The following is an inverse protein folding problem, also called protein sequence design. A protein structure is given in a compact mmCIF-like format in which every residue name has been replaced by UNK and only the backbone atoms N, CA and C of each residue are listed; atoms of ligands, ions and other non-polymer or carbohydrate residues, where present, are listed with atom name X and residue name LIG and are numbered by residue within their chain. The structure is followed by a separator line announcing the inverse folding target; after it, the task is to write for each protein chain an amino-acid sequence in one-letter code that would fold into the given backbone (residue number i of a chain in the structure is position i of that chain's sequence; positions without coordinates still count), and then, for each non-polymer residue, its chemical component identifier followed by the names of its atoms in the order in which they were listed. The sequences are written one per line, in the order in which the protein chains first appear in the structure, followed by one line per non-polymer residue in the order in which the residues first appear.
data_IF_488768559876
#
_entry.id   IF_488768559876
#
_cell.length_a   1.000
_cell.length_b   1.000
_cell.length_c   1.000
_cell.angle_alpha   90.00
_cell.angle_beta   90.00
_cell.angle_gamma   90.00
#
_symmetry.space_group_name_H-M   'P 1'
#
loop_
_entity.id
_entity.type
_entity.pdbx_description
1 polymer ?
#
# COMPACT_ATOMS: atom_id res chain seq x y z
N UNK A 1 44.56 5.22 -26.60
CA UNK A 1 44.73 5.28 -27.75
C UNK A 1 43.55 5.44 -28.74
N UNK A 2 43.53 6.25 -30.28
CA UNK A 2 42.70 7.26 -30.03
C UNK A 2 41.89 7.52 -31.19
N UNK A 3 41.03 8.74 -30.87
CA UNK A 3 41.52 9.74 -31.85
C UNK A 3 40.76 10.29 -32.60
N UNK A 4 41.22 12.06 -32.38
CA UNK A 4 40.65 13.51 -32.79
C UNK A 4 40.50 13.25 -34.33
N UNK A 5 40.21 14.78 -34.77
CA UNK A 5 40.20 16.13 -34.51
C UNK A 5 39.22 17.03 -35.50
N UNK A 6 38.91 17.91 -34.89
CA UNK A 6 39.11 19.27 -36.15
C UNK A 6 37.81 20.02 -36.28
N UNK A 7 37.22 21.51 -36.39
CA UNK A 7 37.88 22.49 -36.96
C UNK A 7 37.60 23.37 -36.52
N UNK A 8 37.81 25.16 -36.18
CA UNK A 8 37.91 25.60 -36.30
C UNK A 8 38.53 27.05 -36.07
N UNK A 9 39.67 27.95 -35.52
CA UNK A 9 40.30 29.65 -35.39
C UNK A 9 39.15 30.38 -36.41
N UNK A 10 39.25 31.70 -36.57
CA UNK A 10 40.13 32.74 -35.67
C UNK A 10 39.44 33.92 -35.52
N UNK A 11 40.35 34.81 -34.81
CA UNK A 11 40.76 36.08 -35.23
C UNK A 11 40.28 37.22 -34.06
N UNK A 12 40.87 37.84 -33.36
CA UNK A 12 42.00 38.65 -33.46
C UNK A 12 42.72 39.60 -32.64
N UNK A 13 43.96 40.29 -32.74
CA UNK A 13 44.08 41.42 -32.44
C UNK A 13 44.26 41.78 -30.83
N UNK A 14 45.13 41.77 -29.63
CA UNK A 14 46.15 42.80 -29.65
C UNK A 14 46.31 43.93 -29.96
N UNK A 15 47.07 45.02 -28.86
CA UNK A 15 47.99 45.71 -28.52
C UNK A 15 48.47 46.05 -27.00
N UNK A 16 49.87 45.91 -27.07
CA UNK A 16 49.96 47.04 -25.73
C UNK A 16 50.25 48.15 -25.94
N UNK A 17 50.18 49.05 -25.02
CA UNK A 17 51.45 50.46 -24.68
C UNK A 17 51.42 50.39 -23.14
N UNK A 18 52.80 50.59 -23.50
CA UNK A 18 53.41 51.25 -21.83
C UNK A 18 53.38 52.82 -22.05
N UNK A 19 53.65 53.49 -20.68
CA UNK A 19 54.06 54.86 -20.85
C UNK A 19 54.34 55.29 -19.28
N UNK A 20 55.65 56.10 -18.82
CA UNK A 20 56.60 55.80 -17.66
C UNK A 20 56.22 57.25 -17.63
N UNK A 21 56.38 57.59 -16.02
CA UNK A 21 56.91 59.47 -15.44
C UNK A 21 55.65 59.10 -14.42
N UNK A 22 56.61 60.02 -13.44
CA UNK A 22 57.58 60.06 -13.15
C UNK A 22 57.37 60.40 -11.55
N UNK A 23 58.85 60.45 -10.56
CA UNK A 23 58.80 61.03 -9.74
C UNK A 23 58.88 62.41 -9.36
N UNK A 24 58.57 63.20 -8.45
CA UNK A 24 58.61 65.13 -8.33
C UNK A 24 59.00 65.34 -7.14
N UNK A 25 59.85 65.44 -6.20
CA UNK A 25 60.10 66.20 -5.20
C UNK A 25 60.47 67.41 -5.83
N UNK A 26 59.32 68.56 -5.32
CA UNK A 26 60.50 70.16 -5.54
C UNK A 26 60.27 70.77 -3.91
N UNK A 27 60.84 71.48 -3.74
CA UNK A 27 60.95 72.03 -2.10
C UNK A 27 60.59 73.61 -2.21
N UNK A 28 60.35 73.54 -0.86
CA UNK A 28 59.72 75.54 -0.19
C UNK A 28 60.09 76.79 -1.07
N UNK A 29 59.22 77.26 -0.96
CA UNK A 29 59.60 78.77 -1.49
C UNK A 29 58.42 79.60 -0.57
N UNK A 30 59.13 80.42 0.32
CA UNK A 30 58.23 81.26 1.35
C UNK A 30 57.36 82.60 0.88
N UNK A 31 56.81 83.40 1.89
CA UNK A 31 56.73 84.62 2.26
C UNK A 31 54.94 84.91 1.76
N UNK A 32 54.44 86.06 2.69
CA UNK A 32 53.34 86.31 2.07
C UNK A 32 51.90 86.31 3.12
N UNK A 33 51.64 87.09 3.77
CA UNK A 33 50.37 86.96 4.40
C UNK A 33 49.39 88.06 3.77
N UNK A 34 47.89 87.25 4.41
CA UNK A 34 46.75 87.98 4.30
C UNK A 34 45.60 87.45 5.09
N UNK A 35 44.99 87.34 6.23
CA UNK A 35 44.46 86.83 6.54
C UNK A 35 42.86 86.20 6.19
N UNK A 36 41.92 85.78 7.11
CA UNK A 36 40.62 85.51 7.03
C UNK A 36 40.38 83.84 6.57
N UNK A 37 39.91 82.93 6.91
CA UNK A 37 39.64 82.45 8.19
C UNK A 37 40.23 81.26 8.54
N UNK A 38 40.53 81.45 9.86
CA UNK A 38 40.38 79.87 10.70
C UNK A 38 38.56 79.48 10.62
N UNK A 39 38.47 78.59 10.02
CA UNK A 39 37.13 77.85 9.53
C UNK A 39 36.65 77.22 11.42
N UNK A 40 36.34 77.76 12.47
CA UNK A 40 36.32 77.39 13.55
C UNK A 40 35.28 75.70 13.43
N UNK A 41 36.11 74.32 13.74
CA UNK A 41 35.24 73.75 13.88
C UNK A 41 34.62 73.40 14.97
N UNK A 42 33.89 73.07 14.95
CA UNK A 42 32.28 72.49 15.96
C UNK A 42 32.69 71.23 16.03
N UNK A 43 31.94 71.43 17.55
CA UNK A 43 31.78 69.77 18.15
C UNK A 43 30.46 69.23 18.58
N UNK A 44 29.62 69.90 17.62
CA UNK A 44 28.49 69.21 16.98
C UNK A 44 28.77 67.61 16.75
N UNK A 45 28.12 66.44 17.23
CA UNK A 45 28.24 64.96 16.78
C UNK A 45 27.23 64.75 17.01
N UNK A 46 25.80 65.59 16.92
CA UNK A 46 24.42 65.08 17.21
C UNK A 46 23.59 64.74 15.52
N UNK A 47 22.77 63.81 15.18
CA UNK A 47 21.81 63.62 14.51
C UNK A 47 20.67 64.90 14.78
N UNK A 48 20.10 65.10 13.50
CA UNK A 48 19.02 66.03 13.61
C UNK A 48 17.82 65.26 12.89
N UNK A 49 18.19 63.83 12.15
CA UNK A 49 17.55 62.74 11.85
C UNK A 49 18.32 61.76 11.41
N UNK A 50 16.80 60.40 11.89
CA UNK A 50 17.17 59.61 11.54
C UNK A 50 16.40 58.75 11.04
N UNK A 51 16.22 57.67 9.91
CA UNK A 51 15.03 57.28 9.28
C UNK A 51 15.43 55.72 8.98
N UNK A 52 14.32 54.94 8.84
CA UNK A 52 14.44 53.38 8.11
C UNK A 52 13.82 53.41 6.82
N UNK A 53 14.14 52.49 5.95
CA UNK A 53 13.10 51.80 5.01
C UNK A 53 12.19 51.63 5.24
N UNK A 54 12.49 51.00 6.40
CA UNK A 54 11.56 49.72 6.77
C UNK A 54 11.18 49.66 8.61
N UNK A 55 10.04 49.39 8.78
CA UNK A 55 9.76 49.79 10.21
C UNK A 55 10.13 51.16 11.09
N UNK A 56 10.09 51.29 12.11
CA UNK A 56 9.49 52.85 12.52
C UNK A 56 10.77 52.54 13.80
N UNK A 57 11.49 53.46 14.13
CA UNK A 57 12.12 53.90 15.21
C UNK A 57 11.01 54.42 16.67
N UNK A 58 11.47 53.19 17.75
CA UNK A 58 11.12 53.25 19.09
C UNK A 58 12.09 53.31 20.08
N UNK A 59 11.92 54.34 20.82
CA UNK A 59 11.29 55.58 20.69
C UNK A 59 11.27 56.70 19.05
N UNK A 60 10.57 57.73 19.02
CA UNK A 60 10.36 58.61 17.71
C UNK A 60 11.86 59.13 17.91
N UNK A 61 12.68 59.22 17.15
CA UNK A 61 13.64 59.94 16.80
C UNK A 61 13.71 61.61 17.15
N UNK A 62 14.82 61.77 18.75
CA UNK A 62 15.11 63.02 19.39
C UNK A 62 16.71 62.67 19.36
N UNK A 63 17.49 63.93 18.88
CA UNK A 63 18.64 63.92 18.81
C UNK A 63 19.61 63.75 20.07
N UNK A 64 18.84 63.61 21.31
CA UNK A 64 19.68 63.08 22.68
C UNK A 64 19.64 61.50 22.59
N UNK A 65 18.64 61.15 22.35
CA UNK A 65 18.68 59.99 22.37
C UNK A 65 19.60 58.79 21.84
N UNK A 66 20.25 57.82 22.43
CA UNK A 66 20.90 57.17 21.38
C UNK A 66 20.82 55.90 21.33
N UNK A 67 19.68 55.32 21.33
CA UNK A 67 19.52 53.88 21.31
C UNK A 67 18.12 53.85 20.86
N UNK A 68 17.58 53.07 19.77
CA UNK A 68 16.30 52.99 19.08
C UNK A 68 16.23 51.69 18.91
N UNK A 69 15.12 51.08 19.40
CA UNK A 69 14.44 49.66 18.64
C UNK A 69 13.70 49.80 17.62
N UNK A 70 13.70 48.84 16.38
CA UNK A 70 12.61 48.72 15.28
C UNK A 70 11.93 47.27 14.96
N UNK A 71 11.14 46.86 14.93
CA UNK A 71 10.26 45.80 14.60
C UNK A 71 10.27 45.69 12.71
N UNK A 72 10.38 44.65 12.34
CA UNK A 72 10.46 44.71 10.80
C UNK A 72 10.17 43.22 10.53
N UNK A 73 8.80 42.64 9.61
CA UNK A 73 8.24 41.82 8.94
C UNK A 73 9.12 40.35 8.43
N UNK A 74 8.82 39.71 8.60
CA UNK A 74 9.94 37.98 7.73
C UNK A 74 10.45 38.57 6.70
N UNK A 75 9.83 39.00 5.82
CA UNK A 75 9.95 39.13 4.44
C UNK A 75 10.75 40.16 3.80
N UNK A 76 11.43 41.19 5.18
CA UNK A 76 12.40 42.43 5.36
C UNK A 76 13.95 41.77 5.36
N UNK A 77 14.16 40.91 4.61
CA UNK A 77 15.98 40.92 4.71
C UNK A 77 16.70 41.71 4.60
N UNK A 78 16.40 42.62 4.04
CA UNK A 78 17.28 44.25 4.54
C UNK A 78 16.82 45.97 4.53
N UNK A 79 17.23 46.01 4.81
CA UNK A 79 16.74 47.95 5.20
C UNK A 79 17.60 48.55 4.82
N UNK A 80 17.78 50.04 4.64
CA UNK A 80 18.28 51.22 4.87
C UNK A 80 18.23 51.96 5.91
N UNK A 81 19.53 53.02 6.37
CA UNK A 81 19.30 53.76 7.73
C UNK A 81 19.88 55.46 6.54
N UNK A 82 18.93 55.94 6.84
CA UNK A 82 19.37 57.90 5.84
C UNK A 82 18.94 58.72 7.27
N UNK A 83 20.58 58.68 7.77
CA UNK A 83 20.63 60.11 9.09
C UNK A 83 21.07 61.29 8.37
N UNK A 84 20.80 62.13 8.62
CA UNK A 84 20.94 63.50 8.70
C UNK A 84 21.98 64.07 9.84
N UNK A 85 23.16 64.39 9.65
CA UNK A 85 23.89 65.56 10.67
C UNK A 85 22.97 66.94 11.05
N UNK A 86 23.48 67.34 12.53
CA UNK A 86 23.40 68.26 12.69
C UNK A 86 24.03 69.26 12.30
N UNK A 87 24.91 69.32 12.06
CA UNK A 87 26.41 70.09 11.26
C UNK A 87 26.81 69.59 10.29
N UNK A 88 26.86 70.44 9.35
CA UNK A 88 26.87 70.46 7.61
C UNK A 88 28.48 69.89 7.67
N UNK A 89 29.26 70.11 8.41
CA UNK A 89 30.57 69.76 8.63
C UNK A 89 30.94 68.47 9.19
N UNK A 90 29.77 67.98 9.85
CA UNK A 90 29.91 66.69 10.48
C UNK A 90 30.54 65.37 9.27
N UNK A 91 31.05 64.33 9.77
CA UNK A 91 30.79 63.24 9.14
C UNK A 91 29.96 62.00 9.99
N UNK A 92 29.42 60.82 8.94
CA UNK A 92 28.47 59.99 9.11
C UNK A 92 29.28 58.58 8.67
N UNK A 93 29.43 57.58 9.61
CA UNK A 93 29.16 56.35 9.37
C UNK A 93 28.26 55.33 10.00
N UNK A 94 27.67 54.67 9.11
CA UNK A 94 26.61 53.74 9.09
C UNK A 94 27.44 51.82 9.26
N UNK A 95 27.82 51.36 10.40
CA UNK A 95 28.16 50.29 10.11
C UNK A 95 29.59 50.20 9.98
N UNK A 96 29.98 51.59 10.04
CA UNK A 96 32.02 51.90 9.51
C UNK A 96 32.12 52.22 8.02
N UNK A 97 30.83 52.02 7.45
CA UNK A 97 31.24 52.65 6.19
C UNK A 97 30.01 54.31 5.79
N UNK A 98 30.76 54.88 5.52
CA UNK A 98 30.76 56.84 5.11
C UNK A 98 29.45 56.75 4.17
N UNK A 99 28.60 57.53 4.95
CA UNK A 99 27.48 57.96 4.52
C UNK A 99 27.14 59.61 4.59
N UNK A 100 26.46 59.95 3.21
CA UNK A 100 26.13 61.28 3.00
C UNK A 100 25.05 61.77 3.76
N UNK A 101 25.22 62.93 4.63
CA UNK A 101 24.10 63.45 5.31
C UNK A 101 22.84 63.64 4.80
N UNK A 102 21.50 63.10 5.40
CA UNK A 102 20.56 63.24 4.36
C UNK A 102 20.07 61.78 3.36
N UNK A 103 21.25 60.97 3.56
CA UNK A 103 21.22 60.04 1.96
C UNK A 103 21.05 59.02 2.78
N UNK A 104 20.83 57.56 2.10
CA UNK A 104 20.74 55.96 2.64
C UNK A 104 21.60 55.95 2.45
N UNK A 105 21.81 54.69 3.64
CA UNK A 105 23.23 53.73 3.74
C UNK A 105 23.45 52.82 2.69
N UNK A 106 24.08 51.91 2.61
CA UNK A 106 23.98 50.81 1.91
C UNK A 106 23.07 49.66 1.93
N UNK A 107 22.34 48.70 1.35
CA UNK A 107 21.65 47.55 2.36
C UNK A 107 22.59 46.84 3.16
N UNK A 108 21.33 46.76 4.73
CA UNK A 108 22.35 45.90 5.70
C UNK A 108 21.08 44.76 5.89
N UNK A 109 21.79 43.70 5.35
CA UNK A 109 21.30 42.56 5.66
C UNK A 109 20.64 42.08 7.09
N UNK A 110 19.73 41.76 7.37
CA UNK A 110 19.02 41.28 8.17
C UNK A 110 18.71 39.52 8.36
N UNK A 111 19.57 39.16 9.79
CA UNK A 111 19.52 37.87 9.81
C UNK A 111 17.54 37.94 11.13
N UNK A 112 17.53 36.58 11.15
CA UNK A 112 15.87 36.62 11.76
C UNK A 112 16.06 36.53 13.00
N UNK A 113 15.73 37.10 14.07
CA UNK A 113 15.86 37.63 15.34
C UNK A 113 16.93 39.61 15.64
N UNK A 114 17.61 39.73 16.60
CA UNK A 114 18.06 40.76 16.84
C UNK A 114 19.37 41.00 15.33
N UNK A 115 19.42 42.27 15.28
CA UNK A 115 20.40 42.82 14.77
C UNK A 115 20.83 44.12 15.14
N UNK A 116 22.22 44.53 14.88
CA UNK A 116 22.70 45.70 15.65
C UNK A 116 22.97 46.45 14.41
N UNK A 117 22.37 48.43 14.20
CA UNK A 117 22.91 49.15 13.46
C UNK A 117 23.44 50.16 14.17
N UNK A 118 24.77 50.67 13.72
CA UNK A 118 25.68 51.79 14.35
C UNK A 118 25.68 52.76 13.90
N UNK A 119 25.53 53.92 13.92
CA UNK A 119 25.20 55.24 13.37
C UNK A 119 26.32 56.13 14.07
N UNK A 120 27.87 56.19 13.96
CA UNK A 120 28.90 57.01 14.44
C UNK A 120 29.13 58.63 13.92
N UNK A 121 28.48 59.60 14.13
CA UNK A 121 29.02 60.83 13.99
C UNK A 121 29.93 61.47 14.72
N UNK A 122 31.16 61.91 13.64
CA UNK A 122 31.97 62.65 13.87
C UNK A 122 32.11 64.46 13.48
N UNK A 123 32.32 64.92 14.74
CA UNK A 123 31.66 66.38 14.71
C UNK A 123 33.42 66.96 13.43
N UNK A 124 32.53 68.21 12.81
CA UNK A 124 33.55 68.59 12.45
C UNK A 124 35.35 68.86 12.70
N UNK A 125 35.29 69.16 13.95
CA UNK A 125 36.83 68.95 15.01
C UNK A 125 37.11 67.72 14.71
N UNK A 126 36.95 66.65 14.11
CA UNK A 126 37.30 65.42 13.92
C UNK A 126 37.69 64.36 14.77
N UNK A 127 37.18 65.30 16.50
CA UNK A 127 37.61 64.53 17.36
C UNK A 127 36.48 63.94 18.86
N UNK A 128 35.33 64.57 18.52
CA UNK A 128 34.15 64.51 18.91
C UNK A 128 33.02 63.74 18.17
N UNK A 129 32.63 62.79 18.82
CA UNK A 129 32.36 61.29 18.40
C UNK A 129 30.76 61.08 19.07
N UNK A 130 29.65 60.58 18.26
CA UNK A 130 28.51 60.52 18.92
C UNK A 130 28.07 59.13 18.34
N UNK A 131 27.06 58.01 19.14
CA UNK A 131 27.35 56.97 18.47
C UNK A 131 25.48 56.73 18.81
N UNK A 132 24.92 56.10 17.83
CA UNK A 132 23.84 55.66 18.04
C UNK A 132 23.40 54.67 17.42
N UNK A 133 22.63 53.42 18.17
CA UNK A 133 22.43 52.16 18.20
C UNK A 133 20.77 52.03 17.48
N UNK A 134 20.80 51.23 16.54
CA UNK A 134 19.32 50.88 16.20
C UNK A 134 19.51 49.45 16.45
N UNK A 135 18.43 48.83 16.98
CA UNK A 135 18.62 47.29 17.29
C UNK A 135 17.12 46.87 16.66
N UNK A 136 17.30 46.32 15.36
CA UNK A 136 16.51 45.54 14.19
C UNK A 136 15.92 44.42 14.48
N UNK A 137 14.78 44.06 15.49
CA UNK A 137 14.43 42.92 15.11
C UNK A 137 13.45 42.46 14.08
N UNK A 138 13.91 41.27 13.34
CA UNK A 138 13.70 41.20 12.30
C UNK A 138 12.37 39.88 12.74
N UNK A 139 11.23 39.69 12.67
CA UNK A 139 10.40 38.35 13.14
C UNK A 139 10.57 36.92 12.11
N UNK A 140 10.39 35.75 12.90
CA UNK A 140 10.78 34.50 12.01
C UNK A 140 9.42 34.42 11.01
N UNK A 141 9.88 33.45 10.63
CA UNK A 141 8.36 32.95 9.59
C UNK A 141 7.74 32.08 10.06
N UNK A 142 6.49 32.49 9.92
CA UNK A 142 4.96 31.67 10.75
C UNK A 142 4.87 30.27 9.90
N UNK A 143 5.39 29.26 10.08
CA UNK A 143 5.35 28.18 9.82
C UNK A 143 4.25 27.26 10.12
N UNK A 144 3.57 26.59 9.47
CA UNK A 144 2.21 25.53 10.31
C UNK A 144 2.43 24.49 11.26
N UNK A 145 2.17 24.63 12.46
CA UNK A 145 2.49 23.72 13.37
C UNK A 145 0.97 22.41 13.01
N UNK A 146 0.21 21.92 12.29
CA UNK A 146 -0.68 21.69 12.10
C UNK A 146 0.05 20.11 11.45
N UNK A 147 0.41 19.10 11.90
CA UNK A 147 0.45 18.06 11.76
C UNK A 147 -0.33 17.00 11.93
N UNK A 148 -1.56 17.15 11.83
CA UNK A 148 -2.46 16.12 11.57
C UNK A 148 -2.66 15.35 9.77
N UNK A 149 -3.68 14.62 9.62
CA UNK A 149 -4.18 14.47 8.41
C UNK A 149 -5.65 14.65 8.48
N UNK A 150 -6.05 15.14 7.01
CA UNK A 150 -7.16 15.01 6.61
C UNK A 150 -7.73 14.29 5.78
N UNK A 151 -7.13 13.26 5.16
CA UNK A 151 -7.45 11.56 4.78
C UNK A 151 -6.94 10.68 5.74
N UNK A 152 -7.18 9.20 5.23
CA UNK A 152 -6.02 8.16 5.45
C UNK A 152 -6.90 6.55 5.54
N UNK A 153 -6.02 6.09 4.05
CA UNK A 153 -7.16 4.80 3.37
C UNK A 153 -6.05 4.06 3.12
N UNK A 154 -7.06 2.72 3.30
CA UNK A 154 -6.11 1.71 2.31
C UNK A 154 -6.54 0.93 0.96
N UNK A 155 -5.51 0.44 0.31
CA UNK A 155 -6.02 -0.40 -0.79
C UNK A 155 -6.52 -1.42 -0.85
N UNK A 156 -7.05 -2.10 0.30
CA UNK A 156 -7.09 -3.24 0.57
C UNK A 156 -8.33 -3.31 2.37
N UNK A 157 -9.33 -3.94 2.60
CA UNK A 157 -9.63 -3.43 4.04
C UNK A 157 -9.89 -2.11 4.33
N UNK A 158 -10.82 -2.04 5.06
CA UNK A 158 -11.71 -0.83 5.98
C UNK A 158 -11.23 -0.33 7.32
N UNK A 159 -10.66 0.83 7.39
CA UNK A 159 -10.35 1.55 8.74
C UNK A 159 -11.28 1.08 9.85
N UNK A 160 -11.23 1.08 11.25
CA UNK A 160 -12.39 0.93 12.10
C UNK A 160 -11.30 1.15 13.43
N UNK A 161 -12.45 2.65 13.72
CA UNK A 161 -12.75 3.33 13.26
C UNK A 161 -12.92 3.58 11.78
N UNK A 162 -13.89 4.83 11.29
CA UNK A 162 -13.98 5.38 10.03
C UNK A 162 -13.05 6.74 10.42
N UNK A 163 -12.07 7.67 9.10
CA UNK A 163 -11.11 7.84 9.89
C UNK A 163 -11.55 9.44 10.42
N UNK A 164 -10.78 10.12 11.63
CA UNK A 164 -11.08 10.90 12.01
C UNK A 164 -9.54 12.13 12.13
N UNK A 165 -9.34 13.02 12.12
CA UNK A 165 -8.16 13.29 11.92
C UNK A 165 -7.39 13.76 13.90
N UNK A 166 -8.40 13.47 14.91
CA UNK A 166 -8.10 13.47 15.86
C UNK A 166 -7.72 11.92 16.50
N UNK A 167 -8.15 11.13 15.87
CA UNK A 167 -8.24 9.52 16.23
C UNK A 167 -6.84 9.03 15.51
N UNK A 168 -6.00 8.43 16.57
CA UNK A 168 -4.47 7.92 15.98
C UNK A 168 -4.13 6.46 16.04
N UNK A 169 -5.10 5.93 16.46
CA UNK A 169 -4.83 4.41 16.12
C UNK A 169 -6.63 3.64 15.52
N UNK A 170 -6.22 2.84 14.75
CA UNK A 170 -6.80 2.27 13.78
C UNK A 170 -6.94 0.74 13.35
N UNK A 171 -7.38 -0.23 13.28
CA UNK A 171 -7.26 -1.39 12.63
C UNK A 171 -8.12 -1.48 11.35
N UNK A 172 -7.97 -2.61 10.97
CA UNK A 172 -8.64 -3.01 9.61
C UNK A 172 -8.74 -4.56 9.47
N UNK A 173 -9.63 -4.94 8.88
CA UNK A 173 -9.36 -6.64 8.63
C UNK A 173 -9.05 -6.95 6.78
N UNK A 174 -8.30 -7.81 6.19
CA UNK A 174 -7.88 -8.04 5.25
C UNK A 174 -7.97 -9.14 4.94
N UNK A 175 -8.71 -10.43 3.64
CA UNK A 175 -8.70 -11.65 3.38
C UNK A 175 -7.35 -12.30 3.28
N UNK A 176 -7.14 -13.47 4.05
CA UNK A 176 -6.02 -14.07 3.58
C UNK A 176 -5.24 -14.34 2.08
N UNK A 177 -6.17 -13.90 0.75
CA UNK A 177 -5.54 -13.69 -0.18
C UNK A 177 -4.62 -12.24 -0.70
N UNK A 178 -4.84 -11.58 0.31
CA UNK A 178 -4.16 -10.18 0.68
C UNK A 178 -2.50 -10.47 1.50
N UNK A 179 -2.06 -10.61 0.53
CA UNK A 179 -0.38 -10.88 0.54
C UNK A 179 0.01 -9.59 0.88
N UNK A 180 -0.16 -8.12 0.62
CA UNK A 180 0.37 -7.02 0.33
C UNK A 180 -0.75 -5.71 0.12
N UNK A 181 -0.55 -4.48 0.38
CA UNK A 181 -1.07 -3.50 0.17
C UNK A 181 -0.32 -1.79 0.37
N UNK A 182 -1.32 -1.27 -0.04
CA UNK A 182 -0.64 0.31 -0.26
C UNK A 182 -1.41 1.11 0.85
N UNK A 183 -1.10 2.44 1.19
CA UNK A 183 -1.53 2.99 2.31
C UNK A 183 -1.31 4.74 1.86
N UNK A 184 -2.87 5.39 1.45
CA UNK A 184 -2.53 6.83 0.89
C UNK A 184 -3.28 7.72 2.08
N UNK A 185 -2.24 8.56 2.64
CA UNK A 185 -2.54 9.24 3.70
C UNK A 185 -2.47 11.36 2.68
N UNK A 186 -3.27 11.91 3.27
CA UNK A 186 -3.08 13.22 2.82
C UNK A 186 -2.92 14.47 4.45
N UNK A 187 -2.50 14.95 3.89
CA UNK A 187 -1.71 16.21 5.24
C UNK A 187 -3.04 16.98 4.79
N UNK A 188 -3.34 17.67 6.46
CA UNK A 188 -4.19 18.87 6.23
C UNK A 188 -3.74 19.96 6.18
N UNK A 189 -2.45 20.07 7.19
CA UNK A 189 -1.79 21.23 6.87
C UNK A 189 -0.40 20.77 5.87
N UNK A 190 0.69 22.19 5.59
CA UNK A 190 1.83 21.97 5.21
C UNK A 190 2.53 21.21 5.85
N UNK A 191 3.92 20.10 5.29
CA UNK A 191 4.70 19.20 6.00
C UNK A 191 5.38 18.66 5.32
N UNK A 192 5.84 17.07 6.01
CA UNK A 192 6.20 15.82 5.84
C UNK A 192 5.57 14.80 5.88
N UNK A 193 5.43 13.42 5.21
CA UNK A 193 4.81 12.52 5.43
C UNK A 193 5.74 11.15 5.28
N UNK A 194 5.94 10.24 6.32
CA UNK A 194 6.26 9.31 6.27
C UNK A 194 5.32 8.08 6.34
N UNK A 195 5.58 6.67 6.01
CA UNK A 195 4.41 5.66 5.88
C UNK A 195 5.64 4.64 5.90
N UNK A 196 5.81 4.17 6.97
CA UNK A 196 6.69 2.55 7.77
C UNK A 196 8.26 3.63 7.41
N UNK A 197 8.60 4.58 7.67
CA UNK A 197 9.64 5.06 7.99
C UNK A 197 10.26 5.71 6.03
N UNK A 198 9.56 5.58 5.11
CA UNK A 198 9.47 6.26 3.99
C UNK A 198 8.93 6.90 3.51
N UNK A 199 9.31 7.93 2.90
CA UNK A 199 8.74 9.78 2.55
C UNK A 199 7.86 9.44 1.72
N UNK A 200 6.31 9.77 1.47
CA UNK A 200 5.72 9.90 1.29
C UNK A 200 4.70 11.12 0.31
N UNK A 201 4.32 10.71 -0.64
CA UNK A 201 3.73 12.83 -1.24
C UNK A 201 1.98 13.03 -0.45
N UNK A 202 2.11 14.07 -0.20
CA UNK A 202 0.49 13.99 0.39
C UNK A 202 -0.57 13.36 -0.55
N UNK A 203 -1.09 13.01 -0.37
CA UNK A 203 -2.38 11.20 -1.42
C UNK A 203 -2.04 10.77 -2.31
N UNK A 204 -0.72 10.47 -1.70
CA UNK A 204 0.07 9.35 -3.08
C UNK A 204 -0.15 8.32 -1.77
N UNK A 205 -0.59 6.99 -2.56
CA UNK A 205 -0.32 5.90 -1.89
C UNK A 205 1.76 5.59 -1.93
N UNK A 206 1.52 4.93 -0.97
CA UNK A 206 2.77 4.15 -0.32
C UNK A 206 3.04 2.85 -1.69
N UNK A 207 4.69 2.95 -1.39
CA UNK A 207 4.63 1.34 -1.68
C UNK A 207 4.00 0.22 -1.32
N UNK A 208 4.25 -0.72 -2.07
CA UNK A 208 3.50 -1.87 -1.77
C UNK A 208 4.20 -2.47 -0.10
N UNK A 209 3.47 -3.15 0.77
CA UNK A 209 3.45 -3.35 2.02
C UNK A 209 3.11 -4.54 2.04
N UNK A 210 4.16 -5.63 2.58
CA UNK A 210 3.49 -7.08 2.48
C UNK A 210 3.60 -7.44 3.84
N UNK A 211 2.32 -8.21 4.22
CA UNK A 211 1.72 -8.45 5.08
C UNK A 211 2.09 -9.94 5.63
N UNK A 212 2.40 -10.21 7.13
CA UNK A 212 1.89 -11.59 7.48
C UNK A 212 0.72 -11.73 7.93
N UNK A 213 0.44 -13.20 8.12
CA UNK A 213 -0.58 -13.65 8.30
C UNK A 213 -0.75 -12.94 10.22
N UNK A 214 -1.79 -12.63 10.07
CA UNK A 214 -2.18 -12.16 11.74
C UNK A 214 -2.04 -10.69 11.74
N UNK A 215 -1.28 -10.52 12.96
CA UNK A 215 -0.91 -8.64 13.36
C UNK A 215 -0.15 -8.46 12.54
N UNK A 216 -0.30 -7.22 11.87
CA UNK A 216 0.79 -6.12 11.09
C UNK A 216 0.33 -4.66 11.61
N UNK A 217 1.18 -4.17 11.92
CA UNK A 217 1.57 -2.49 12.61
C UNK A 217 2.01 -1.99 11.49
N UNK A 218 1.46 -0.40 11.27
CA UNK A 218 1.40 0.20 10.35
C UNK A 218 1.59 1.34 10.95
N UNK A 219 2.85 2.03 10.67
CA UNK A 219 2.86 3.83 11.36
C UNK A 219 3.01 4.70 9.72
N UNK A 220 2.13 5.73 10.46
CA UNK A 220 1.76 6.78 9.62
C UNK A 220 2.12 8.34 10.84
N UNK A 221 3.68 8.49 10.01
CA UNK A 221 3.89 9.81 10.68
C UNK A 221 4.09 11.34 9.78
N UNK A 222 3.53 12.07 10.51
CA UNK A 222 3.46 13.60 9.96
C UNK A 222 4.04 14.08 10.76
N UNK A 223 5.42 15.19 9.33
CA UNK A 223 5.58 16.29 10.85
C UNK A 223 5.47 17.63 9.94
N UNK A 224 5.06 18.54 10.96
CA UNK A 224 4.08 19.88 9.91
C UNK A 224 5.41 20.54 9.83
N UNK A 225 5.06 21.59 9.10
CA UNK A 225 5.92 22.68 8.89
C UNK A 225 7.44 23.32 9.59
N UNK A 226 7.06 23.26 10.71
CA UNK A 226 7.83 23.68 11.89
C UNK A 226 8.80 23.01 12.01
N UNK A 227 9.10 21.09 11.62
CA UNK A 227 9.19 20.67 11.83
C UNK A 227 10.07 20.07 12.96
N UNK A 228 9.16 20.61 13.88
CA UNK A 228 8.77 20.31 15.65
C UNK A 228 7.88 19.28 15.81
N UNK A 229 6.64 19.76 15.58
CA UNK A 229 5.27 19.48 15.18
C UNK A 229 5.01 18.32 14.69
N UNK A 230 4.45 16.95 15.39
CA UNK A 230 4.91 15.48 15.18
C UNK A 230 3.61 14.92 15.56
N UNK A 231 3.02 14.37 14.72
CA UNK A 231 1.71 13.40 14.58
C UNK A 231 1.52 11.78 13.99
N UNK A 232 1.42 11.08 15.24
CA UNK A 232 1.94 9.16 14.11
C UNK A 232 0.60 8.57 14.72
N UNK A 233 0.04 8.20 13.52
CA UNK A 233 -0.97 7.54 13.23
C UNK A 233 -0.50 5.81 13.00
N UNK A 234 -1.05 5.26 13.85
CA UNK A 234 -1.11 3.91 13.89
C UNK A 234 -1.77 2.90 13.36
N UNK A 235 -1.77 1.93 12.27
CA UNK A 235 -2.96 1.16 11.66
C UNK A 235 -2.50 -0.26 11.92
N UNK A 236 -3.50 -1.31 12.97
CA UNK A 236 -3.07 -2.30 13.02
C UNK A 236 -3.99 -3.15 11.92
N UNK A 237 -3.32 -3.61 10.96
CA UNK A 237 -4.04 -4.53 9.75
C UNK A 237 -3.72 -6.07 10.11
N UNK A 238 -4.93 -6.57 10.45
CA UNK A 238 -5.09 -8.19 10.42
C UNK A 238 -5.04 -9.00 9.40
N UNK A 239 -3.96 -10.09 8.85
CA UNK A 239 -4.60 -10.57 7.86
C UNK A 239 -5.16 -11.86 8.10
N UNK A 240 -6.64 -11.85 7.79
CA UNK A 240 -6.71 -13.77 8.17
C UNK A 240 -5.99 -15.00 8.11
N UNK A 241 -5.87 -15.82 8.53
CA UNK A 241 -5.47 -17.22 8.26
C UNK A 241 -6.07 -17.84 7.22
N UNK A 242 -5.22 -18.58 7.11
CA UNK A 242 -6.22 -19.70 6.03
C UNK A 242 -6.88 -20.19 6.45
N UNK A 243 -7.85 -20.23 5.77
CA UNK A 243 -9.05 -21.62 5.87
C UNK A 243 -8.13 -22.98 6.21
N UNK A 244 -8.95 -23.74 7.51
CA UNK A 244 -8.24 -24.65 7.10
C UNK A 244 -9.49 -26.08 7.24
N UNK A 245 -9.45 -27.01 6.10
CA UNK A 245 -10.18 -28.25 5.84
C UNK A 245 -9.77 -29.24 5.92
N UNK A 246 -10.74 -30.34 6.02
CA UNK A 246 -9.57 -31.98 6.01
C UNK A 246 -9.52 -32.33 4.74
N UNK A 247 -8.67 -33.22 4.10
CA UNK A 247 -8.53 -33.75 3.07
C UNK A 247 -9.30 -34.88 3.02
N UNK A 248 -10.01 -34.68 1.94
CA UNK A 248 -10.99 -36.15 1.87
C UNK A 248 -10.02 -37.05 1.40
N UNK A 249 -10.16 -38.50 1.84
CA UNK A 249 -9.73 -39.81 1.97
C UNK A 249 -9.58 -40.41 0.95
N UNK A 250 -8.48 -40.83 0.57
CA UNK A 250 -7.92 -40.99 -0.59
C UNK A 250 -8.06 -42.75 -1.03
N UNK A 251 -9.40 -43.23 -1.96
CA UNK A 251 -9.55 -44.62 -2.14
C UNK A 251 -8.94 -45.14 -3.36
N UNK A 252 -9.01 -46.42 -3.83
CA UNK A 252 -8.52 -47.17 -4.43
C UNK A 252 -10.37 -46.72 -6.04
N UNK A 253 -9.24 -46.49 -6.76
CA UNK A 253 -10.65 -46.42 -8.34
C UNK A 253 -11.63 -48.23 -8.45
N UNK A 254 -10.97 -49.38 -7.62
CA UNK A 254 -11.68 -50.21 -7.72
C UNK A 254 -11.51 -50.84 -9.12
N UNK A 255 -12.56 -51.99 -9.03
CA UNK A 255 -12.10 -52.99 -10.35
C UNK A 255 -12.86 -52.10 -12.04
N UNK A 256 -13.54 -51.23 -11.60
CA UNK A 256 -14.84 -50.67 -12.63
C UNK A 256 -14.34 -49.15 -13.08
N UNK A 257 -13.15 -48.93 -13.05
CA UNK A 257 -12.97 -47.43 -14.25
C UNK A 257 -12.87 -47.88 -15.51
N UNK A 258 -13.68 -46.98 -16.51
CA UNK A 258 -13.83 -46.94 -17.50
C UNK A 258 -12.90 -46.06 -18.45
N UNK A 259 -11.79 -45.87 -18.29
CA UNK A 259 -10.77 -44.93 -18.75
C UNK A 259 -10.86 -44.70 -20.32
N UNK A 260 -11.08 -45.53 -21.08
CA UNK A 260 -11.31 -45.52 -22.54
C UNK A 260 -12.30 -44.48 -22.94
N UNK A 261 -13.27 -44.45 -21.95
CA UNK A 261 -14.19 -43.49 -22.44
C UNK A 261 -13.89 -41.67 -22.01
N UNK A 262 -13.00 -41.03 -21.04
CA UNK A 262 -12.68 -39.90 -20.77
C UNK A 262 -12.53 -39.08 -21.63
N UNK A 263 -11.93 -39.56 -22.76
CA UNK A 263 -11.72 -38.27 -23.80
C UNK A 263 -12.90 -38.22 -24.72
N UNK A 264 -13.99 -39.04 -24.54
CA UNK A 264 -15.33 -39.16 -25.66
C UNK A 264 -15.90 -37.95 -24.71
N UNK A 265 -16.30 -36.84 -25.46
CA UNK A 265 -16.86 -35.57 -25.20
C UNK A 265 -18.28 -36.05 -24.95
N UNK A 266 -19.20 -36.70 -25.32
CA UNK A 266 -20.63 -37.47 -24.92
C UNK A 266 -20.40 -38.31 -23.37
N UNK A 267 -19.91 -38.51 -22.92
CA UNK A 267 -19.56 -38.65 -21.23
C UNK A 267 -19.79 -37.16 -20.40
N UNK A 268 -18.78 -35.91 -21.42
CA UNK A 268 -19.14 -34.92 -20.40
C UNK A 268 -20.61 -34.61 -19.94
N UNK A 269 -21.79 -34.73 -19.15
CA UNK A 269 -23.31 -34.83 -19.41
C UNK A 269 -23.54 -34.86 -17.95
N UNK A 270 -24.40 -34.49 -17.61
CA UNK A 270 -25.32 -33.96 -16.03
C UNK A 270 -25.88 -35.00 -15.80
N UNK A 271 -26.91 -35.39 -16.93
CA UNK A 271 -27.75 -36.95 -16.58
C UNK A 271 -27.01 -37.90 -17.01
N UNK A 272 -26.84 -39.09 -16.21
CA UNK A 272 -25.85 -40.06 -16.64
C UNK A 272 -26.72 -41.31 -16.17
N UNK A 273 -28.04 -40.94 -16.40
CA UNK A 273 -28.50 -42.04 -15.51
C UNK A 273 -28.86 -43.69 -17.41
N UNK A 274 -29.09 -42.73 -18.28
CA UNK A 274 -29.54 -43.41 -19.80
C UNK A 274 -30.86 -44.37 -19.51
N UNK A 275 -30.81 -45.27 -19.68
CA UNK A 275 -32.06 -45.98 -19.80
C UNK A 275 -32.36 -46.91 -18.19
N UNK A 276 -31.48 -46.43 -17.64
CA UNK A 276 -31.64 -47.15 -16.10
C UNK A 276 -32.88 -46.75 -15.01
N UNK A 277 -32.96 -47.32 -14.26
CA UNK A 277 -34.35 -47.41 -13.34
C UNK A 277 -33.48 -47.07 -11.72
N UNK A 278 -34.50 -46.69 -10.93
CA UNK A 278 -33.80 -46.29 -9.30
C UNK A 278 -34.27 -45.57 -9.26
N UNK A 279 -34.02 -45.04 -7.35
CA UNK A 279 -34.47 -44.11 -6.83
C UNK A 279 -33.89 -42.98 -7.47
N UNK A 280 -34.38 -41.55 -7.63
CA UNK A 280 -33.80 -40.51 -8.31
C UNK A 280 -33.14 -39.86 -7.39
N UNK A 281 -31.45 -39.74 -7.89
CA UNK A 281 -30.80 -38.91 -6.94
C UNK A 281 -30.16 -37.39 -7.39
N UNK A 282 -30.12 -36.56 -7.05
CA UNK A 282 -29.46 -35.07 -7.48
C UNK A 282 -28.03 -35.32 -6.91
N UNK A 283 -26.85 -35.21 -7.33
CA UNK A 283 -25.80 -35.02 -6.28
C UNK A 283 -24.71 -33.87 -6.70
N UNK A 284 -24.57 -32.94 -6.02
CA UNK A 284 -23.71 -31.96 -6.32
C UNK A 284 -22.39 -31.99 -5.35
N UNK A 285 -21.17 -32.38 -5.93
CA UNK A 285 -20.06 -31.53 -5.44
C UNK A 285 -19.15 -30.63 -5.82
N UNK A 286 -18.97 -30.16 -4.32
CA UNK A 286 -17.56 -29.26 -4.12
C UNK A 286 -16.38 -29.42 -4.08
N UNK A 287 -16.03 -28.86 -5.47
CA UNK A 287 -14.34 -29.22 -4.77
C UNK A 287 -13.34 -28.24 -4.37
N UNK A 288 -12.87 -28.12 -3.64
CA UNK A 288 -11.80 -27.03 -3.00
C UNK A 288 -10.29 -27.53 -2.25
N UNK A 289 -9.11 -26.30 -2.54
CA UNK A 289 -8.17 -26.24 -2.11
C UNK A 289 -7.62 -26.88 -0.92
N UNK A 290 -7.22 -27.36 0.14
CA UNK A 290 -6.49 -27.34 1.13
C UNK A 290 -5.21 -26.59 1.81
N UNK A 291 -4.72 -26.34 0.21
CA UNK A 291 -3.44 -25.86 0.10
C UNK A 291 -3.64 -24.57 -0.41
N UNK A 292 -4.60 -24.18 -0.46
CA UNK A 292 -5.25 -22.42 -0.99
C UNK A 292 -5.98 -21.84 -0.11
N UNK A 293 -6.48 -22.20 0.97
CA UNK A 293 -6.92 -22.23 2.62
C UNK A 293 -8.28 -22.58 2.33
N UNK A 294 -8.96 -23.52 1.56
CA UNK A 294 -10.33 -24.31 1.55
C UNK A 294 -10.69 -23.10 0.19
N UNK A 295 -10.52 -22.75 -0.69
CA UNK A 295 -11.08 -22.11 -1.69
C UNK A 295 -11.74 -23.11 -2.68
N UNK A 296 -12.32 -22.62 -3.51
CA UNK A 296 -13.23 -23.87 -4.81
C UNK A 296 -12.28 -23.69 -5.50
N UNK A 297 -12.56 -24.90 -6.23
CA UNK A 297 -11.55 -25.69 -7.29
C UNK A 297 -12.18 -24.95 -8.65
N UNK A 298 -12.31 -24.10 -9.48
CA UNK A 298 -12.86 -23.57 -10.98
C UNK A 298 -12.32 -24.74 -12.38
N UNK A 299 -12.93 -25.04 -12.99
CA UNK A 299 -12.17 -25.91 -14.25
C UNK A 299 -11.73 -26.92 -14.00
N UNK A 300 -12.16 -27.52 -13.09
CA UNK A 300 -11.47 -29.31 -12.80
C UNK A 300 -12.48 -30.14 -13.35
N UNK A 301 -12.30 -31.22 -14.05
CA UNK A 301 -13.00 -32.32 -14.43
C UNK A 301 -13.56 -33.37 -13.13
N UNK A 302 -14.64 -33.54 -12.64
CA UNK A 302 -14.78 -34.57 -12.02
C UNK A 302 -15.78 -35.80 -12.69
N UNK A 303 -15.35 -36.83 -12.61
CA UNK A 303 -15.61 -38.15 -13.48
C UNK A 303 -16.12 -38.82 -12.00
N UNK A 304 -17.53 -39.74 -12.63
CA UNK A 304 -17.93 -40.26 -11.37
C UNK A 304 -18.42 -41.29 -12.14
N UNK A 305 -18.64 -42.46 -11.14
CA UNK A 305 -19.11 -43.61 -11.42
C UNK A 305 -19.83 -44.51 -10.36
N UNK A 306 -20.76 -45.41 -11.10
CA UNK A 306 -21.11 -46.15 -9.84
C UNK A 306 -22.23 -47.33 -10.41
N UNK A 307 -22.75 -48.64 -9.89
CA UNK A 307 -23.63 -49.93 -10.51
C UNK A 307 -24.76 -49.05 -10.26
N UNK A 308 -25.32 -49.92 -11.25
CA UNK A 308 -27.13 -49.37 -11.22
C UNK A 308 -27.83 -50.49 -9.83
N UNK A 309 -29.03 -50.01 -9.53
CA UNK A 309 -29.50 -50.90 -8.47
C UNK A 309 -29.39 -52.35 -8.58
N UNK A 310 -29.12 -53.22 -9.06
CA UNK A 310 -28.73 -54.38 -9.19
C UNK A 310 -27.28 -55.15 -8.71
N UNK A 311 -26.19 -54.08 -9.08
CA UNK A 311 -25.13 -53.83 -8.80
C UNK A 311 -24.06 -54.10 -9.84
N UNK A 312 -24.71 -53.91 -11.11
CA UNK A 312 -23.99 -53.92 -12.46
C UNK A 312 -23.05 -52.88 -12.67
N UNK A 313 -22.28 -52.74 -13.15
CA UNK A 313 -20.96 -51.70 -13.72
C UNK A 313 -21.47 -51.88 -15.42
N UNK A 314 -21.85 -50.64 -15.99
CA UNK A 314 -21.87 -50.37 -17.38
C UNK A 314 -20.41 -50.32 -17.78
N UNK A 315 -19.91 -50.98 -19.12
CA UNK A 315 -19.00 -51.05 -19.92
C UNK A 315 -17.69 -52.53 -19.92
N UNK A 316 -18.53 -53.73 -18.80
CA UNK A 316 -17.73 -54.45 -19.06
C UNK A 316 -18.27 -55.65 -18.92
N UNK A 317 -17.78 -56.80 -19.00
CA UNK A 317 -18.56 -58.10 -20.08
C UNK A 317 -17.89 -59.38 -18.88
N UNK A 318 -17.31 -59.18 -17.37
CA UNK A 318 -17.37 -60.08 -16.54
C UNK A 318 -18.15 -60.95 -16.34
N UNK A 319 -18.48 -62.30 -15.71
CA UNK A 319 -19.69 -63.25 -14.97
C UNK A 319 -20.25 -62.45 -14.43
N UNK A 320 -19.95 -61.25 -13.57
CA UNK A 320 -20.47 -60.36 -12.52
C UNK A 320 -20.89 -58.97 -13.34
N UNK A 321 -20.89 -58.66 -14.52
CA UNK A 321 -20.95 -57.63 -14.99
C UNK A 321 -21.60 -58.20 -16.80
N UNK A 322 -22.19 -59.14 -16.43
CA UNK A 322 -23.09 -59.90 -18.02
C UNK A 322 -23.35 -59.08 -18.67
N UNK A 323 -23.51 -59.00 -20.27
CA UNK A 323 -24.23 -57.86 -21.36
C UNK A 323 -24.01 -56.37 -20.71
N UNK A 324 -23.12 -55.96 -19.94
CA UNK A 324 -22.82 -54.58 -19.70
C UNK A 324 -21.72 -53.97 -20.62
N UNK A 325 -21.14 -54.99 -21.77
CA UNK A 325 -20.34 -54.26 -22.66
C UNK A 325 -20.92 -53.01 -23.30
N UNK A 326 -19.97 -52.35 -23.86
CA UNK A 326 -20.44 -51.03 -24.49
C UNK A 326 -20.99 -50.31 -24.17
N UNK A 327 -21.96 -50.28 -22.90
CA UNK A 327 -22.71 -49.35 -22.23
C UNK A 327 -21.72 -48.11 -21.29
N UNK A 328 -22.60 -47.11 -21.27
CA UNK A 328 -21.68 -46.11 -20.15
C UNK A 328 -22.83 -45.48 -19.54
N UNK A 329 -23.80 -46.06 -18.98
CA UNK A 329 -24.87 -45.45 -18.07
C UNK A 329 -24.34 -45.42 -16.57
N UNK A 330 -24.78 -44.48 -16.11
CA UNK A 330 -24.17 -44.17 -14.49
C UNK A 330 -23.06 -43.35 -14.71
N UNK A 331 -22.48 -42.92 -15.45
CA UNK A 331 -20.87 -42.31 -15.54
C UNK A 331 -21.12 -41.46 -16.68
N UNK A 332 -20.23 -40.00 -16.10
CA UNK A 332 -20.35 -38.79 -16.41
C UNK A 332 -19.30 -38.38 -15.90
N UNK A 333 -18.50 -37.34 -16.58
CA UNK A 333 -17.56 -36.01 -16.18
C UNK A 333 -18.59 -34.76 -16.35
N UNK A 334 -18.65 -34.16 -15.21
CA UNK A 334 -18.40 -32.33 -15.00
C UNK A 334 -17.51 -31.55 -15.13
N UNK A 335 -17.25 -30.29 -15.52
CA UNK A 335 -16.26 -29.46 -14.84
C UNK A 335 -16.75 -28.46 -14.05
N UNK A 336 -15.77 -28.12 -13.13
CA UNK A 336 -16.04 -27.07 -11.83
C UNK A 336 -16.66 -26.15 -12.40
N UNK A 337 -18.33 -25.19 -11.93
CA UNK A 337 -18.10 -24.09 -12.13
C UNK A 337 -16.79 -22.93 -11.31
N UNK A 338 -17.41 -21.96 -10.79
CA UNK A 338 -16.51 -20.52 -10.60
C UNK A 338 -16.44 -20.89 -9.04
N UNK A 339 -17.89 -21.71 -8.29
CA UNK A 339 -17.66 -21.87 -6.87
C UNK A 339 -17.06 -23.65 -7.10
N UNK A 340 -16.52 -23.96 -7.93
CA UNK A 340 -16.07 -25.53 -7.28
C UNK A 340 -17.17 -26.55 -7.84
N UNK A 341 -18.62 -26.08 -7.92
CA UNK A 341 -19.33 -27.16 -8.33
C UNK A 341 -19.91 -27.84 -9.51
N UNK A 342 -20.05 -29.09 -9.26
CA UNK A 342 -20.85 -29.71 -10.48
C UNK A 342 -22.34 -30.65 -9.79
N UNK A 343 -22.98 -30.64 -10.64
CA UNK A 343 -24.34 -31.41 -10.45
C UNK A 343 -24.69 -32.76 -11.46
N UNK A 344 -24.83 -33.49 -10.71
CA UNK A 344 -25.20 -34.94 -12.01
C UNK A 344 -26.80 -35.15 -11.24
N UNK A 345 -27.41 -35.26 -12.44
CA UNK A 345 -28.55 -36.41 -12.02
C UNK A 345 -28.44 -37.74 -13.00
N UNK A 346 -28.38 -38.82 -11.22
CA UNK A 346 -28.21 -39.99 -11.27
C UNK A 346 -29.16 -40.88 -10.51
N UNK A 347 -29.09 -42.01 -10.13
CA UNK A 347 -29.68 -42.83 -9.46
C UNK A 347 -29.09 -43.39 -7.89
N UNK A 348 -29.62 -43.39 -7.03
CA UNK A 348 -28.95 -44.42 -5.73
C UNK A 348 -28.32 -45.07 -6.23
N UNK A 349 -27.25 -45.75 -5.87
CA UNK A 349 -26.48 -47.12 -6.32
C UNK A 349 -27.29 -48.06 -5.62
N UNK A 350 -27.10 -49.59 -6.14
CA UNK A 350 -27.23 -50.96 -6.03
C UNK A 350 -25.81 -51.08 -5.07
N UNK A 351 -25.42 -52.66 -4.59
CA UNK A 351 -24.52 -52.98 -4.26
C UNK A 351 -24.01 -54.46 -4.86
N UNK A 352 -23.00 -54.35 -4.82
CA UNK A 352 -22.25 -55.45 -4.92
C UNK A 352 -21.58 -56.50 -3.81
N UNK A 353 -21.49 -58.45 -4.17
CA UNK A 353 -21.15 -58.33 -3.38
C UNK A 353 -19.54 -58.01 -2.43
N UNK A 354 -19.45 -57.62 -1.18
CA UNK A 354 -17.93 -57.61 -0.52
C UNK A 354 -17.73 -56.17 -0.84
N UNK A 355 -18.97 -55.40 -0.83
CA UNK A 355 -18.69 -53.87 -0.99
C UNK A 355 -20.08 -53.40 -0.43
N UNK A 356 -19.62 -52.01 0.28
CA UNK A 356 -21.24 -51.26 1.20
C UNK A 356 -21.38 -50.34 -0.49
N UNK A 357 -22.67 -49.81 0.00
CA UNK A 357 -23.38 -48.89 -1.48
C UNK A 357 -22.28 -47.62 -1.74
N UNK A 358 -21.95 -47.09 -2.82
CA UNK A 358 -20.39 -46.00 -3.09
C UNK A 358 -21.07 -45.72 -4.59
N UNK A 359 -20.51 -44.41 -4.42
CA UNK A 359 -20.19 -43.99 -5.59
C UNK A 359 -18.57 -43.32 -5.88
N UNK A 360 -18.08 -44.06 -7.10
CA UNK A 360 -16.47 -43.30 -7.39
C UNK A 360 -16.69 -42.22 -7.66
N UNK A 361 -15.34 -41.41 -7.49
CA UNK A 361 -14.95 -40.57 -7.84
C UNK A 361 -13.65 -39.71 -8.23
N UNK A 362 -13.10 -39.34 -9.55
CA UNK A 362 -11.85 -39.05 -9.75
C UNK A 362 -12.12 -37.26 -9.95
N UNK A 363 -10.98 -37.02 -9.67
CA UNK A 363 -11.07 -35.18 -9.89
C UNK A 363 -9.36 -35.18 -10.25
N UNK A 364 -9.59 -34.38 -11.86
CA UNK A 364 -8.78 -34.49 -13.24
C UNK A 364 -8.60 -32.60 -12.87
N UNK A 365 -7.35 -32.17 -13.12
CA UNK A 365 -6.95 -30.45 -12.95
C UNK A 365 -6.28 -30.31 -14.30
N UNK A 366 -6.71 -28.95 -14.89
CA UNK A 366 -5.57 -28.68 -15.85
C UNK A 366 -5.88 -29.66 -17.21
N UNK A 367 -7.35 -29.95 -17.90
CA UNK A 367 -7.75 -30.45 -18.70
C UNK A 367 -7.42 -32.08 -18.57
N UNK A 368 -6.43 -32.52 -17.94
CA UNK A 368 -5.94 -33.83 -17.55
C UNK A 368 -6.44 -35.18 -17.36
N UNK A 369 -7.99 -35.06 -18.45
CA UNK A 369 -9.02 -35.77 -17.87
C UNK A 369 -8.34 -37.41 -18.57
N UNK A 370 -7.44 -37.33 -19.50
CA UNK A 370 -6.82 -38.73 -20.06
C UNK A 370 -5.61 -39.32 -19.61
N UNK A 371 -5.03 -38.62 -18.38
CA UNK A 371 -3.34 -39.01 -17.75
C UNK A 371 -3.43 -39.47 -16.51
N UNK A 372 -3.92 -38.69 -15.29
CA UNK A 372 -3.71 -39.39 -14.24
C UNK A 372 -4.91 -38.52 -13.45
N UNK A 373 -5.72 -39.48 -12.67
CA UNK A 373 -6.52 -38.63 -11.52
C UNK A 373 -5.74 -38.28 -10.56
N UNK A 374 -6.15 -36.44 -10.28
CA UNK A 374 -4.96 -35.64 -9.43
C UNK A 374 -5.66 -36.42 -7.36
N UNK A 375 -7.04 -36.51 -7.62
CA UNK A 375 -7.08 -37.25 -6.55
C UNK A 375 -8.34 -38.59 -6.77
N UNK A 376 -8.56 -39.79 -6.12
CA UNK A 376 -9.57 -40.64 -6.09
C UNK A 376 -10.02 -41.15 -5.04
N UNK A 377 -11.41 -41.21 -4.40
CA UNK A 377 -11.73 -41.14 -3.39
C UNK A 377 -13.13 -41.99 -3.76
N UNK A 378 -13.79 -42.63 -2.82
CA UNK A 378 -15.54 -43.00 -2.55
C UNK A 378 -16.50 -42.35 -1.83
N UNK A 379 -17.48 -42.31 -2.38
CA UNK A 379 -18.41 -41.57 -1.65
C UNK A 379 -19.61 -42.75 -0.89
N UNK A 380 -19.39 -42.87 0.35
CA UNK A 380 -20.59 -43.38 1.19
C UNK A 380 -21.56 -42.41 1.38
N UNK A 381 -23.00 -43.54 1.64
CA UNK A 381 -24.41 -43.11 1.83
C UNK A 381 -24.42 -43.51 3.58
N UNK A 382 -25.34 -42.12 4.43
CA UNK A 382 -25.78 -43.06 5.90
C UNK A 382 -26.80 -43.51 5.52
N UNK A 383 -26.54 -44.82 6.46
CA UNK A 383 -26.95 -46.12 6.86
C UNK A 383 -28.23 -46.07 7.02
N UNK A 384 -29.55 -45.12 7.81
CA UNK A 384 -31.14 -45.01 7.63
C UNK A 384 -31.40 -44.83 5.90
N UNK A 385 -30.46 -44.09 4.89
CA UNK A 385 -30.97 -43.38 3.88
C UNK A 385 -31.10 -45.03 2.96
N UNK A 386 -29.87 -45.54 2.99
CA UNK A 386 -29.40 -47.17 2.49
C UNK A 386 -30.17 -47.98 2.82
N UNK A 387 -30.85 -48.38 4.48
CA UNK A 387 -31.68 -49.43 4.71
C UNK A 387 -33.11 -48.46 3.91
N UNK A 388 -34.07 -47.59 3.83
CA UNK A 388 -34.94 -47.02 3.38
C UNK A 388 -35.29 -46.82 1.79
N UNK A 389 -33.80 -46.96 0.74
CA UNK A 389 -33.91 -47.15 -0.03
C UNK A 389 -34.10 -49.10 -0.51
N UNK A 390 -33.20 -49.61 0.37
CA UNK A 390 -33.35 -51.39 -0.49
C UNK A 390 -34.68 -51.65 0.10
N UNK A 391 -35.29 -50.91 1.41
CA UNK A 391 -36.61 -51.66 1.79
C UNK A 391 -37.94 -51.17 0.40
N UNK A 392 -37.49 -50.26 -0.15
CA UNK A 392 -38.89 -50.23 -1.34
C UNK A 392 -38.40 -51.31 -2.17
N UNK A 393 -39.65 -51.34 -3.39
CA UNK A 393 -40.10 -52.16 -3.73
C UNK A 393 -39.35 -52.34 -5.38
N UNK A 394 -38.53 -50.80 -5.42
CA UNK A 394 -37.74 -50.81 -6.38
C UNK A 394 -35.72 -51.37 -6.61
N UNK A 395 -35.85 -51.68 -5.34
CA UNK A 395 -34.17 -52.36 -4.98
C UNK A 395 -34.62 -53.91 -5.09
N UNK A 396 -35.10 -54.49 -5.66
CA UNK A 396 -35.56 -56.01 -5.24
C UNK A 396 -34.25 -57.04 -4.64
N UNK A 397 -33.16 -56.79 -4.95
CA UNK A 397 -32.06 -57.52 -4.15
C UNK A 397 -31.94 -57.31 -2.67
N UNK A 398 -32.72 -55.84 -1.67
CA UNK A 398 -32.79 -55.60 -0.51
C UNK A 398 -31.78 -55.35 -0.34
N UNK A 399 -31.60 -55.53 1.21
CA UNK A 399 -30.12 -54.93 2.21
C UNK A 399 -29.31 -55.68 1.85
N UNK A 400 -28.53 -55.45 1.57
CA UNK A 400 -26.66 -55.84 1.50
C UNK A 400 -26.62 -56.48 2.57
N UNK A 401 -26.34 -57.66 2.35
CA UNK A 401 -26.30 -59.08 3.28
C UNK A 401 -24.22 -59.47 3.03
N UNK A 402 -23.77 -59.04 2.31
CA UNK A 402 -22.13 -59.35 1.64
C UNK A 402 -21.73 -58.85 3.01
N UNK A 403 -22.06 -57.50 3.16
CA UNK A 403 -20.80 -56.41 4.31
C UNK A 403 -21.56 -55.60 5.27
N UNK A 404 -21.74 -55.89 6.70
CA UNK A 404 -22.58 -55.46 7.25
C UNK A 404 -22.37 -53.98 7.76
N UNK A 405 -21.20 -53.37 7.94
CA UNK A 405 -21.18 -52.18 8.69
C UNK A 405 -19.73 -51.59 7.26
N UNK A 406 -19.73 -50.26 7.86
CA UNK A 406 -18.13 -49.50 6.56
C UNK A 406 -17.16 -50.27 7.54
N UNK A 407 -17.18 -50.64 8.81
CA UNK A 407 -15.62 -51.24 9.52
C UNK A 407 -15.45 -52.40 8.32
N UNK A 408 -16.78 -53.56 8.19
CA UNK A 408 -16.13 -54.32 7.47
C UNK A 408 -15.92 -54.54 6.02
N UNK A 409 -15.72 -53.05 5.50
CA UNK A 409 -15.80 -52.95 3.65
C UNK A 409 -14.12 -52.55 3.80
N UNK A 410 -13.39 -53.25 2.94
CA UNK A 410 -12.33 -52.75 2.63
C UNK A 410 -11.55 -52.14 2.35
N UNK A 411 -12.55 -50.97 1.97
CA UNK A 411 -12.33 -49.13 1.41
C UNK A 411 -12.30 -48.51 2.40
N UNK A 412 -13.64 -48.91 3.23
CA UNK A 412 -14.03 -47.65 4.22
C UNK A 412 -13.54 -47.98 5.93
N UNK A 413 -12.92 -48.82 5.47
CA UNK A 413 -12.59 -49.86 7.16
C UNK A 413 -11.89 -48.63 7.96
N UNK A 414 -11.32 -47.93 7.32
CA UNK A 414 -10.74 -46.51 7.77
C UNK A 414 -11.47 -45.38 9.11
N UNK A 415 -12.76 -45.29 8.13
CA UNK A 415 -13.59 -44.66 8.40
C UNK A 415 -14.56 -43.70 7.25
N UNK A 416 -15.44 -42.87 7.68
CA UNK A 416 -16.21 -42.35 6.66
C UNK A 416 -16.51 -41.06 6.51
N UNK A 417 -15.54 -40.33 7.50
CA UNK A 417 -16.11 -38.67 7.77
C UNK A 417 -15.68 -38.03 7.08
N UNK A 418 -14.87 -38.45 6.12
CA UNK A 418 -14.84 -36.79 5.20
C UNK A 418 -15.29 -37.28 3.54
N UNK A 419 -15.80 -38.38 3.34
CA UNK A 419 -16.45 -39.56 2.08
C UNK A 419 -18.04 -39.60 2.51
N UNK A 420 -18.45 -39.20 3.63
CA UNK A 420 -19.94 -39.50 3.75
C UNK A 420 -20.86 -38.54 3.06
N UNK A 421 -21.93 -38.84 2.11
CA UNK A 421 -22.84 -37.48 1.69
C UNK A 421 -23.73 -37.06 2.35
N UNK A 422 -23.76 -35.94 2.53
CA UNK A 422 -25.27 -35.49 3.13
C UNK A 422 -26.25 -35.36 2.53
N UNK A 423 -27.72 -36.51 2.50
CA UNK A 423 -28.75 -36.30 1.97
C UNK A 423 -30.43 -35.54 2.43
N UNK A 424 -31.30 -35.16 1.40
CA UNK A 424 -32.37 -34.74 2.12
C UNK A 424 -33.26 -35.08 0.57
N UNK A 425 -34.58 -35.59 1.31
CA UNK A 425 -35.79 -35.89 0.25
C UNK A 425 -35.81 -37.41 0.84
N UNK A 426 -36.69 -38.15 -0.14
CA UNK A 426 -36.84 -39.67 0.32
C UNK A 426 -37.39 -40.70 -0.89
N UNK A 427 -37.73 -42.16 -0.77
CA UNK A 427 -37.30 -42.90 -1.20
C UNK A 427 -38.38 -42.56 -2.76
N UNK A 428 -39.73 -41.94 -2.35
CA UNK A 428 -40.54 -41.45 -3.53
C UNK A 428 -40.57 -40.86 -4.08
N UNK A 429 -39.75 -39.38 -3.72
CA UNK A 429 -39.53 -38.40 -4.96
C UNK A 429 -38.63 -38.34 -5.34
N UNK A 430 -37.59 -38.64 -4.58
CA UNK A 430 -35.47 -39.05 -4.18
C UNK A 430 -35.08 -38.30 -3.38
N UNK A 431 -33.80 -38.55 -3.49
CA UNK A 431 -32.56 -37.51 -2.98
C UNK A 431 -32.46 -36.62 -3.56
N UNK A 432 -31.84 -35.44 -2.88
CA UNK A 432 -30.57 -34.53 -3.16
C UNK A 432 -29.45 -35.30 -2.25
N UNK A 433 -27.96 -35.02 -2.90
CA UNK A 433 -27.17 -35.64 -1.86
C UNK A 433 -26.01 -34.38 -2.53
N UNK A 434 -25.49 -33.54 -1.26
CA UNK A 434 -24.25 -33.37 -1.39
C UNK A 434 -22.82 -33.18 -0.97
N UNK A 435 -21.76 -33.04 -1.18
CA UNK A 435 -20.36 -33.07 -0.63
C UNK A 435 -19.54 -31.98 -0.95
N UNK A 436 -18.43 -32.15 -0.01
CA UNK A 436 -17.44 -31.35 -0.33
C UNK A 436 -16.00 -32.40 -0.49
N UNK A 437 -15.53 -32.16 -1.59
CA UNK A 437 -14.19 -32.84 -1.61
C UNK A 437 -13.12 -31.92 -1.61
N UNK A 438 -11.95 -32.16 -0.86
CA UNK A 438 -11.03 -31.50 -0.21
C UNK A 438 -9.62 -31.92 -0.97
N UNK A 439 -8.94 -31.12 -1.64
CA UNK A 439 -7.47 -32.12 -2.38
C UNK A 439 -6.36 -31.05 -1.76
N UNK A 440 -5.60 -31.76 -1.58
CA UNK A 440 -4.35 -30.83 -1.47
C UNK A 440 -4.01 -29.67 -2.15
#
# INVERSE_FOLDING_TARGET
MPDHPSRSNPLGRRHAFALVGSLGALALSSCGGGGSTGATTSSVATLAGLSLSAGSLSPAFASATTVYAASVGNAVSSLTVSPTATDNGASIQVNGSVVASGSASAAITLSVGTNTVTVVVTASDGTTTKTYTVVVTRAAATVSSDATLSALTLSAGSLSPAFAATTTRYTATVANSVSSLTVSATLAGSGTLKINGSTVSSGAASGSIALSVGSNTLSVVVTAADGVSTQTYTVTVTRSAAGSCTLTATETDGPYPLYAILTNSAIVRKDIRESKTGVPLTLTLTLQSAGSGCTPISGAGIYIWHCDKDGLYSGYSTSTNAGQSGLTYLRGIQVTDNNGQVTFTTLYPGWYAGRITHIHVQVYLNDNLAVSATATTQLAFPQDITTAVYNSSLYTKGQNTSVTSFSADNVFSDGTSTEMLTLSGDVNTGYTANMTITIA
#
